data_IF_206338379631
#
_entry.id   IF_206338379631
#
_cell.length_a   1.000
_cell.length_b   1.000
_cell.length_c   1.000
_cell.angle_alpha   90.00
_cell.angle_beta   90.00
_cell.angle_gamma   90.00
#
_symmetry.space_group_name_H-M   'P 1'
#
loop_
_entity.id
_entity.type
_entity.pdbx_description
1 polymer ?
#
# COMPACT_ATOMS: atom_id res chain seq x y z
N UNK A 1 -50.14 -33.94 0.71
CA UNK A 1 -49.16 -35.39 0.46
C UNK A 1 -49.46 -35.21 -0.80
N UNK A 2 -48.49 -35.20 -2.00
CA UNK A 2 -46.93 -35.97 -2.36
C UNK A 2 -46.63 -35.03 -3.67
N UNK A 3 -45.19 -33.95 -3.46
CA UNK A 3 -44.04 -34.38 -4.22
C UNK A 3 -43.95 -35.80 -5.60
N UNK A 4 -43.43 -35.42 -6.73
CA UNK A 4 -42.28 -34.28 -6.80
C UNK A 4 -41.96 -34.93 -7.98
N UNK A 5 -40.99 -33.86 -8.91
CA UNK A 5 -39.73 -34.78 -9.63
C UNK A 5 -39.87 -33.81 -10.97
N UNK A 6 -38.63 -33.00 -11.33
CA UNK A 6 -37.82 -32.96 -12.28
C UNK A 6 -37.84 -32.42 -13.48
N UNK A 7 -37.84 -30.76 -13.53
CA UNK A 7 -35.84 -30.68 -14.66
C UNK A 7 -35.97 -29.06 -14.63
N UNK A 8 -34.29 -29.06 -14.11
CA UNK A 8 -33.64 -28.19 -13.89
C UNK A 8 -33.36 -27.85 -15.69
N UNK A 9 -33.32 -26.75 -16.26
CA UNK A 9 -32.22 -26.50 -17.12
C UNK A 9 -31.95 -25.12 -17.51
N UNK A 10 -30.65 -25.15 -17.03
CA UNK A 10 -29.95 -23.51 -17.48
C UNK A 10 -30.48 -22.18 -18.00
N UNK A 11 -30.42 -21.72 -16.95
CA UNK A 11 -30.72 -19.96 -17.17
C UNK A 11 -29.34 -19.30 -16.39
N UNK A 12 -28.59 -18.89 -17.51
CA UNK A 12 -27.20 -17.90 -16.72
C UNK A 12 -26.16 -18.06 -16.02
N UNK A 13 -25.34 -18.20 -16.04
CA UNK A 13 -24.17 -17.68 -15.26
C UNK A 13 -24.27 -16.36 -14.56
N UNK A 14 -24.72 -16.30 -13.25
CA UNK A 14 -25.00 -14.70 -12.96
C UNK A 14 -23.40 -14.47 -12.32
N UNK A 15 -23.08 -13.17 -12.86
CA UNK A 15 -21.85 -13.14 -12.45
C UNK A 15 -22.07 -12.21 -10.92
N UNK A 16 -22.16 -13.53 -10.14
CA UNK A 16 -21.83 -13.34 -8.82
C UNK A 16 -20.32 -12.38 -8.16
N UNK A 17 -20.81 -11.39 -7.87
CA UNK A 17 -19.42 -10.71 -7.39
C UNK A 17 -19.00 -11.54 -6.01
N UNK A 18 -17.70 -12.47 -6.77
CA UNK A 18 -16.77 -12.79 -5.57
C UNK A 18 -17.06 -12.04 -4.10
N UNK A 19 -17.42 -13.13 -3.15
CA UNK A 19 -17.85 -12.15 -1.46
C UNK A 19 -16.37 -12.02 -1.49
N UNK A 20 -16.60 -10.48 -0.66
CA UNK A 20 -15.79 -9.86 -0.56
C UNK A 20 -14.18 -9.78 0.28
N UNK A 21 -14.55 -11.12 1.33
CA UNK A 21 -13.24 -12.22 1.91
C UNK A 21 -12.88 -12.59 0.94
N UNK A 22 -12.94 -12.92 -0.45
CA UNK A 22 -12.10 -13.61 -1.39
C UNK A 22 -11.62 -13.29 -2.24
N UNK A 23 -11.95 -11.76 -2.60
CA UNK A 23 -11.16 -10.70 -3.31
C UNK A 23 -9.80 -10.18 -1.81
N UNK A 24 -10.47 -9.91 -0.59
CA UNK A 24 -9.14 -9.56 -0.29
C UNK A 24 -8.34 -10.80 0.55
N UNK A 25 -8.77 -12.04 0.27
CA UNK A 25 -8.05 -13.04 0.03
C UNK A 25 -6.99 -13.40 -1.28
N UNK A 26 -7.51 -13.39 -2.19
CA UNK A 26 -6.82 -13.29 -3.39
C UNK A 26 -5.83 -11.95 -3.85
N UNK A 27 -6.14 -11.02 -2.90
CA UNK A 27 -5.27 -9.71 -3.06
C UNK A 27 -4.01 -10.00 -1.98
N UNK A 28 -4.64 -10.74 -1.01
CA UNK A 28 -3.44 -10.94 0.21
C UNK A 28 -2.50 -12.13 -0.38
N UNK A 29 -2.86 -13.28 -0.97
CA UNK A 29 -2.04 -14.06 -1.77
C UNK A 29 -0.90 -13.65 -3.04
N UNK A 30 -1.88 -12.54 -3.75
CA UNK A 30 -0.70 -11.85 -4.27
C UNK A 30 -0.01 -10.94 -3.73
N UNK A 31 -0.21 -10.35 -2.65
CA UNK A 31 0.89 -9.51 -1.77
C UNK A 31 2.14 -9.71 -0.99
N UNK A 32 1.55 -11.85 -0.74
CA UNK A 32 1.96 -12.26 0.15
C UNK A 32 2.05 -12.06 1.58
N UNK A 33 1.57 -13.50 2.29
CA UNK A 33 1.30 -13.47 3.82
C UNK A 33 2.22 -12.27 5.17
N UNK A 34 3.30 -12.29 4.77
CA UNK A 34 4.41 -11.42 5.61
C UNK A 34 3.41 -9.74 5.97
N UNK A 35 3.27 -9.65 4.28
CA UNK A 35 3.15 -7.94 4.12
C UNK A 35 1.75 -7.97 4.48
N UNK A 36 1.24 -8.51 4.81
CA UNK A 36 -0.48 -8.74 5.95
C UNK A 36 -0.42 -8.45 6.88
N UNK A 37 0.90 -9.33 7.31
CA UNK A 37 1.53 -8.85 9.19
C UNK A 37 1.77 -7.60 9.88
N UNK A 38 2.79 -6.96 8.41
CA UNK A 38 3.36 -5.61 8.21
C UNK A 38 1.88 -4.81 8.43
N UNK A 39 1.03 -4.67 7.19
CA UNK A 39 -0.05 -4.20 7.04
C UNK A 39 -1.28 -3.80 8.13
N UNK A 40 -1.10 -5.14 9.51
CA UNK A 40 -2.08 -5.26 10.72
C UNK A 40 -1.59 -4.51 11.15
N UNK A 41 0.20 -5.17 11.82
CA UNK A 41 1.10 -3.75 12.61
C UNK A 41 0.79 -2.37 12.27
N UNK A 42 1.29 -1.60 11.39
CA UNK A 42 0.97 -0.36 10.39
C UNK A 42 -0.71 -0.27 11.07
N UNK A 43 -1.26 -0.71 11.10
CA UNK A 43 -3.08 0.02 11.67
C UNK A 43 -2.80 -0.23 13.26
N UNK A 44 -1.74 -0.91 14.03
CA UNK A 44 -1.82 -0.51 15.22
C UNK A 44 -1.21 0.55 15.76
N UNK A 45 -0.47 1.22 14.67
CA UNK A 45 0.18 2.45 14.76
C UNK A 45 -0.85 3.65 14.22
N UNK A 46 -1.70 3.19 14.17
CA UNK A 46 -2.89 3.89 13.85
C UNK A 46 -3.97 3.87 15.26
N UNK A 47 -4.05 2.74 15.40
CA UNK A 47 -4.86 2.88 17.21
C UNK A 47 -4.25 4.38 17.96
N UNK A 48 -2.85 4.20 18.28
CA UNK A 48 -2.37 5.83 18.83
C UNK A 48 -3.21 6.79 18.33
N UNK A 49 -3.74 6.75 17.17
CA UNK A 49 -4.18 8.07 16.76
C UNK A 49 -5.64 8.23 17.19
N UNK A 50 -6.33 7.05 17.79
CA UNK A 50 -7.32 6.87 17.45
C UNK A 50 -8.01 7.51 19.03
N UNK A 51 -7.00 8.14 19.84
CA UNK A 51 -7.35 8.88 20.60
C UNK A 51 -7.69 10.69 20.45
N UNK A 52 -6.61 10.86 19.40
CA UNK A 52 -6.62 12.23 18.98
C UNK A 52 -7.84 12.17 18.20
N UNK A 53 -8.27 11.47 17.21
CA UNK A 53 -9.70 11.31 15.98
C UNK A 53 -11.03 11.37 17.23
N UNK A 54 -10.81 10.40 18.55
CA UNK A 54 -11.96 10.32 19.11
C UNK A 54 -12.49 12.02 20.21
N UNK A 55 -10.37 12.49 20.58
CA UNK A 55 -11.00 13.59 21.10
C UNK A 55 -11.66 14.93 19.94
N UNK A 56 -11.65 14.91 18.78
CA UNK A 56 -11.96 15.48 17.84
C UNK A 56 -13.01 14.87 17.80
N UNK A 57 -13.55 14.02 17.41
CA UNK A 57 -15.13 14.02 17.26
C UNK A 57 -15.71 13.98 18.40
N UNK A 58 -15.34 14.26 19.83
CA UNK A 58 -16.22 14.68 20.70
C UNK A 58 -16.12 16.03 20.93
N UNK A 59 -15.18 16.90 20.24
CA UNK A 59 -15.07 18.59 20.54
C UNK A 59 -15.67 19.20 19.36
N UNK A 60 -15.35 18.59 18.47
CA UNK A 60 -16.39 19.19 17.12
C UNK A 60 -17.15 18.49 16.45
N UNK A 61 -18.13 16.87 17.14
CA UNK A 61 -19.26 16.41 16.75
C UNK A 61 -19.89 16.85 15.11
N UNK A 62 -18.48 16.38 14.12
CA UNK A 62 -18.76 16.74 12.90
C UNK A 62 -20.24 16.38 12.64
N UNK A 63 -20.93 16.26 11.53
CA UNK A 63 -22.25 15.81 10.90
C UNK A 63 -21.61 14.61 9.97
N UNK A 64 -22.39 13.07 10.46
CA UNK A 64 -21.93 12.22 10.25
C UNK A 64 -22.95 11.96 8.61
N UNK A 65 -22.56 11.37 7.57
CA UNK A 65 -23.28 11.10 6.26
C UNK A 65 -24.96 10.67 6.88
N UNK A 66 -26.15 11.49 7.51
CA UNK A 66 -27.08 11.36 7.60
C UNK A 66 -28.21 12.59 8.33
N UNK A 67 -27.72 13.25 7.08
CA UNK A 67 -28.74 14.74 7.35
C UNK A 67 -28.64 15.73 8.39
N UNK A 68 -28.81 16.83 7.84
CA UNK A 68 -28.70 17.59 7.06
C UNK A 68 -27.48 19.06 7.03
N UNK A 69 -27.21 19.24 6.10
CA UNK A 69 -26.46 20.49 5.67
C UNK A 69 -27.18 21.96 5.84
N UNK A 70 -26.89 23.00 6.50
CA UNK A 70 -27.33 24.34 6.10
C UNK A 70 -26.70 25.27 6.51
N UNK A 71 -25.46 25.83 5.57
CA UNK A 71 -25.09 27.11 5.58
C UNK A 71 -23.90 27.50 6.42
N UNK A 72 -22.61 27.04 6.47
CA UNK A 72 -21.52 28.33 5.63
C UNK A 72 -20.57 26.86 4.90
N UNK A 73 -21.45 26.73 3.99
CA UNK A 73 -21.71 25.73 2.70
C UNK A 73 -20.51 25.36 2.03
N UNK A 74 -19.24 26.84 1.62
CA UNK A 74 -18.08 26.73 0.60
C UNK A 74 -17.04 26.49 1.37
N UNK A 75 -16.75 27.28 2.69
CA UNK A 75 -15.14 27.38 2.79
C UNK A 75 -14.80 25.76 3.37
N UNK A 76 -15.77 25.16 4.05
CA UNK A 76 -15.44 24.05 4.35
C UNK A 76 -14.69 22.55 3.52
N UNK A 77 -15.61 23.15 2.04
CA UNK A 77 -15.19 22.12 1.27
C UNK A 77 -13.62 22.38 0.82
N UNK A 78 -13.47 23.34 0.39
CA UNK A 78 -12.12 23.90 0.37
C UNK A 78 -11.15 23.98 1.16
N UNK A 79 -11.16 23.68 2.18
CA UNK A 79 -10.52 23.83 3.51
C UNK A 79 -10.20 22.55 3.93
N UNK A 80 -11.47 21.21 3.95
CA UNK A 80 -11.44 19.88 3.98
C UNK A 80 -10.61 19.42 2.94
N UNK A 81 -10.10 20.23 1.46
CA UNK A 81 -9.59 19.56 0.48
C UNK A 81 -8.38 19.49 0.60
N UNK A 82 -8.43 21.21 0.70
CA UNK A 82 -6.94 21.30 0.44
C UNK A 82 -5.87 21.00 2.00
N UNK A 83 -6.57 20.65 2.88
CA UNK A 83 -5.89 20.48 4.19
C UNK A 83 -5.64 18.81 4.71
N UNK A 84 -6.60 17.95 3.69
CA UNK A 84 -6.59 16.93 3.66
C UNK A 84 -5.68 16.30 2.06
N UNK A 85 -5.72 17.19 1.30
CA UNK A 85 -4.55 16.92 0.09
C UNK A 85 -3.42 17.12 0.29
N UNK A 86 -2.99 18.75 1.21
CA UNK A 86 -1.90 19.40 1.55
C UNK A 86 -1.19 18.42 2.23
N UNK A 87 -1.89 17.81 3.58
CA UNK A 87 -0.93 16.35 3.86
C UNK A 87 -0.56 15.59 2.68
N UNK A 88 0.18 16.00 1.83
CA UNK A 88 0.76 15.27 0.94
C UNK A 88 0.79 13.41 0.92
N UNK A 89 0.33 12.42 0.25
CA UNK A 89 0.09 11.07 0.46
C UNK A 89 1.29 10.69 0.04
N UNK A 90 2.48 10.73 0.68
CA UNK A 90 3.51 10.29 1.22
C UNK A 90 3.57 8.83 0.28
N UNK A 91 4.38 8.23 -0.21
CA UNK A 91 4.78 6.87 -0.10
C UNK A 91 4.77 5.78 1.12
N UNK A 92 3.74 5.12 1.45
CA UNK A 92 3.81 4.05 2.46
C UNK A 92 4.58 2.74 2.39
N UNK A 93 5.55 2.58 2.73
CA UNK A 93 6.28 1.31 2.28
C UNK A 93 6.15 0.59 3.66
N UNK A 94 5.35 -0.63 3.36
CA UNK A 94 5.40 -1.92 4.10
C UNK A 94 6.46 -2.64 4.00
N UNK A 95 6.86 -3.45 4.96
CA UNK A 95 7.99 -4.59 5.40
C UNK A 95 9.13 -3.55 5.43
N UNK A 96 9.46 -2.92 6.35
CA UNK A 96 10.79 -2.35 7.05
C UNK A 96 11.61 -3.37 7.66
N UNK A 97 10.53 -4.66 7.89
CA UNK A 97 11.30 -5.83 8.73
C UNK A 97 12.22 -6.34 7.89
N UNK A 98 12.03 -6.44 6.33
CA UNK A 98 12.98 -7.04 5.19
C UNK A 98 14.48 -6.57 5.36
N UNK A 99 14.40 -4.93 5.40
CA UNK A 99 14.82 -4.03 5.68
C UNK A 99 16.25 -4.45 6.33
N UNK A 100 15.51 -4.41 7.34
CA UNK A 100 15.94 -4.97 8.84
C UNK A 100 16.98 -6.44 8.95
N UNK A 101 16.18 -7.56 8.31
CA UNK A 101 16.71 -8.65 8.23
C UNK A 101 18.47 -8.42 7.18
N UNK A 102 18.06 -7.95 6.37
CA UNK A 102 18.67 -7.32 5.31
C UNK A 102 20.49 -6.96 5.61
N UNK A 103 20.24 -6.13 6.61
CA UNK A 103 21.75 -5.15 7.06
C UNK A 103 22.01 -5.46 8.05
N UNK A 104 20.88 -6.98 8.33
CA UNK A 104 21.64 -7.66 9.85
C UNK A 104 23.03 -8.41 8.99
N UNK A 105 22.77 -8.86 7.90
CA UNK A 105 23.56 -9.53 7.18
C UNK A 105 24.72 -8.87 6.46
N UNK A 106 23.94 -7.57 5.84
CA UNK A 106 24.87 -6.74 5.31
C UNK A 106 25.31 -5.52 5.77
N UNK A 107 25.36 -5.49 6.92
CA UNK A 107 25.78 -3.95 7.79
C UNK A 107 25.98 -3.02 6.97
N UNK A 108 27.09 -3.12 5.86
CA UNK A 108 27.36 -1.97 5.25
C UNK A 108 26.08 -1.13 4.27
N UNK A 109 25.02 -2.37 4.31
CA UNK A 109 23.95 -1.73 3.47
C UNK A 109 22.59 -0.69 4.15
N UNK A 110 23.52 -0.19 5.64
CA UNK A 110 22.19 0.08 6.21
C UNK A 110 22.11 1.88 6.12
N UNK A 111 22.90 2.60 5.89
CA UNK A 111 22.71 3.96 5.61
C UNK A 111 21.97 3.90 4.20
N UNK A 112 22.59 2.80 3.42
CA UNK A 112 22.44 2.86 1.72
C UNK A 112 20.74 2.63 1.34
N UNK A 113 20.27 1.87 2.56
CA UNK A 113 19.14 1.26 2.63
C UNK A 113 17.88 1.78 3.08
N UNK A 114 18.46 3.01 4.35
CA UNK A 114 17.95 3.96 5.01
C UNK A 114 17.54 5.16 4.01
N UNK A 115 18.24 5.67 3.76
CA UNK A 115 18.78 6.63 2.71
C UNK A 115 17.26 6.54 1.85
N UNK A 116 18.09 5.18 1.15
CA UNK A 116 16.48 4.98 -0.60
C UNK A 116 15.23 4.95 0.84
N UNK A 117 14.96 4.35 1.59
CA UNK A 117 13.58 4.06 2.17
C UNK A 117 13.04 5.56 2.96
N UNK A 118 14.13 6.54 3.37
CA UNK A 118 13.52 7.82 4.01
C UNK A 118 13.08 8.60 2.19
N UNK A 119 13.94 8.38 1.08
CA UNK A 119 13.69 9.26 -0.11
C UNK A 119 12.32 8.87 -0.47
N UNK A 120 12.08 7.57 -0.86
CA UNK A 120 10.99 6.70 -1.08
C UNK A 120 9.97 7.38 -0.30
N UNK A 121 9.63 6.84 0.85
CA UNK A 121 8.63 7.30 1.62
C UNK A 121 8.34 8.93 1.77
N UNK A 122 9.55 9.94 1.94
CA UNK A 122 9.27 11.29 1.09
C UNK A 122 8.53 11.75 -0.32
N UNK A 123 8.53 10.88 -1.28
CA UNK A 123 8.33 10.90 -2.40
C UNK A 123 7.10 10.91 -2.87
N UNK A 124 6.22 11.37 -3.55
CA UNK A 124 5.28 11.25 -4.53
C UNK A 124 5.21 10.90 -5.86
N UNK A 125 4.81 9.50 -6.04
CA UNK A 125 4.95 9.81 -7.93
C UNK A 125 3.53 9.03 -7.90
N UNK A 126 2.81 9.35 -9.58
CA UNK A 126 1.85 9.53 -9.66
C UNK A 126 1.53 7.69 -10.43
N UNK A 127 2.79 7.83 -11.12
CA UNK A 127 3.23 6.39 -12.34
C UNK A 127 4.98 6.41 -11.96
N UNK A 128 5.21 5.16 -12.74
CA UNK A 128 6.19 4.74 -12.94
C UNK A 128 7.52 5.53 -13.47
N UNK A 129 7.17 6.28 -14.47
CA UNK A 129 7.83 7.47 -15.05
C UNK A 129 7.83 8.82 -13.82
N UNK A 130 7.23 9.22 -13.20
CA UNK A 130 7.19 10.03 -12.14
C UNK A 130 8.50 9.35 -10.91
N UNK A 131 8.13 8.13 -11.09
CA UNK A 131 8.92 7.42 -9.36
C UNK A 131 10.35 7.21 -10.62
N UNK A 132 10.97 7.06 -11.34
CA UNK A 132 12.30 6.73 -12.45
C UNK A 132 12.48 8.61 -12.51
N UNK A 133 11.79 9.45 -12.45
CA UNK A 133 12.67 10.67 -12.11
C UNK A 133 12.87 11.02 -10.88
N UNK A 134 11.98 10.67 -9.46
CA UNK A 134 13.11 10.70 -8.40
C UNK A 134 14.14 9.67 -8.45
N UNK A 135 13.91 8.54 -9.05
CA UNK A 135 15.24 7.65 -8.80
C UNK A 135 16.07 7.61 -9.83
N UNK A 136 16.11 7.85 -10.52
CA UNK A 136 17.43 7.69 -11.61
C UNK A 136 17.41 6.23 -12.14
N UNK A 137 17.60 5.42 -11.11
CA UNK A 137 17.84 4.26 -11.56
C UNK A 137 16.47 3.26 -11.05
N UNK A 138 15.77 3.41 -11.81
CA UNK A 138 14.50 1.89 -11.36
C UNK A 138 14.10 1.59 -12.75
N UNK A 139 14.22 0.35 -12.45
CA UNK A 139 13.62 -0.50 -13.85
C UNK A 139 12.09 -1.29 -13.71
N UNK A 140 11.29 -1.69 -14.23
CA UNK A 140 10.31 -2.74 -14.68
C UNK A 140 10.44 -3.82 -14.87
N UNK A 141 10.02 -5.22 -13.89
CA UNK A 141 10.94 -6.29 -14.42
C UNK A 141 9.82 -7.49 -13.77
N UNK A 142 8.70 -7.90 -14.85
CA UNK A 142 7.69 -9.02 -14.49
C UNK A 142 6.65 -8.46 -13.51
N UNK A 143 6.47 -7.24 -13.39
CA UNK A 143 5.69 -6.89 -12.94
C UNK A 143 6.00 -5.78 -11.76
N UNK A 144 6.95 -6.21 -11.37
CA UNK A 144 7.57 -5.37 -10.19
C UNK A 144 8.79 -4.31 -10.26
N UNK A 145 9.13 -3.13 -9.59
CA UNK A 145 9.78 -2.30 -9.45
C UNK A 145 10.88 -2.96 -8.61
N UNK A 146 12.11 -2.47 -9.58
CA UNK A 146 13.40 -2.82 -9.27
C UNK A 146 14.56 -1.48 -8.84
N UNK A 147 15.06 -1.53 -8.00
CA UNK A 147 15.40 0.15 -7.38
C UNK A 147 17.35 -0.52 -7.65
N UNK A 148 17.76 0.01 -8.06
CA UNK A 148 19.13 0.02 -7.76
C UNK A 148 19.87 0.79 -6.15
N UNK A 149 20.54 0.31 -5.15
CA UNK A 149 20.84 1.28 -4.19
C UNK A 149 22.50 0.98 -4.06
N UNK A 150 22.90 2.48 -3.58
CA UNK A 150 24.21 2.12 -2.98
C UNK A 150 25.25 1.86 -4.23
N UNK A 151 24.84 2.89 -5.61
CA UNK A 151 25.44 2.67 -6.83
C UNK A 151 25.97 1.47 -7.17
N UNK A 152 24.60 0.59 -7.45
CA UNK A 152 24.58 -0.64 -8.05
C UNK A 152 24.60 -1.81 -7.21
N UNK A 153 25.24 -1.59 -5.50
CA UNK A 153 25.31 -2.91 -4.69
C UNK A 153 24.25 -3.77 -4.73
N UNK A 154 22.89 -3.01 -4.02
CA UNK A 154 21.81 -4.00 -3.80
C UNK A 154 20.60 -3.83 -4.73
N UNK A 155 19.42 -4.35 -4.62
CA UNK A 155 18.39 -4.10 -5.52
C UNK A 155 17.13 -4.51 -4.47
N UNK A 156 16.81 -3.71 -4.56
CA UNK A 156 15.50 -3.31 -4.00
C UNK A 156 14.27 -4.07 -4.43
N UNK A 157 13.48 -4.57 -4.89
CA UNK A 157 12.27 -5.01 -5.58
C UNK A 157 11.09 -4.95 -4.60
N UNK A 158 9.99 -4.18 -5.43
CA UNK A 158 8.94 -4.14 -4.73
C UNK A 158 7.88 -3.96 -5.77
N UNK A 159 6.49 -4.83 -5.16
CA UNK A 159 5.11 -4.18 -5.55
C UNK A 159 4.81 -2.84 -5.18
N UNK A 160 4.32 -1.95 -6.47
CA UNK A 160 4.27 -0.39 -6.41
C UNK A 160 2.68 -0.15 -6.71
N UNK A 161 1.87 0.43 -5.47
CA UNK A 161 0.43 0.39 -6.20
C UNK A 161 0.71 1.68 -6.09
N UNK A 162 1.07 2.52 -7.14
CA UNK A 162 0.73 4.16 -7.45
C UNK A 162 -0.70 4.63 -6.87
N UNK A 163 -1.92 3.84 -7.21
CA UNK A 163 -2.88 4.75 -7.25
C UNK A 163 -3.17 5.15 -5.44
N UNK A 164 -2.91 3.92 -4.34
CA UNK A 164 -2.62 4.15 -3.22
C UNK A 164 -1.47 4.33 -2.14
N UNK A 165 -0.44 4.83 -2.86
CA UNK A 165 1.02 5.56 -2.81
C UNK A 165 1.61 4.44 -1.66
N UNK A 166 1.20 2.91 -2.20
CA UNK A 166 2.09 1.62 -1.43
C UNK A 166 2.64 1.08 -1.99
N UNK A 167 3.79 0.96 -1.07
CA UNK A 167 4.92 0.25 -1.74
C UNK A 167 5.56 -1.25 -1.10
N UNK A 168 5.44 -2.28 -1.88
CA UNK A 168 5.50 -3.56 -0.51
C UNK A 168 6.69 -4.11 -1.19
N UNK A 169 7.76 -4.01 -0.11
CA UNK A 169 9.33 -4.21 -0.57
C UNK A 169 8.91 -6.13 -0.26
N UNK A 170 9.76 -6.60 -1.57
CA UNK A 170 9.24 -8.27 -1.56
C UNK A 170 10.62 -8.51 -1.36
N UNK A 171 11.52 -8.58 -2.16
CA UNK A 171 12.98 -9.18 -1.75
C UNK A 171 14.02 -7.71 -1.93
N UNK A 172 15.39 -7.81 -1.20
CA UNK A 172 16.18 -7.21 -1.07
C UNK A 172 17.45 -8.16 -1.54
N UNK A 173 18.34 -8.01 -2.56
CA UNK A 173 19.39 -8.55 -3.30
C UNK A 173 20.71 -8.09 -3.26
N UNK A 174 22.07 -8.45 -2.92
CA UNK A 174 23.05 -7.85 -3.73
C UNK A 174 23.23 -8.34 -5.00
N UNK A 175 23.93 -7.44 -5.75
CA UNK A 175 23.80 -7.72 -7.35
C UNK A 175 24.02 -8.70 -7.57
N UNK A 176 25.00 -9.75 -7.25
CA UNK A 176 25.44 -11.32 -7.22
C UNK A 176 23.73 -12.06 -7.49
N UNK A 177 23.24 -11.89 -6.14
CA UNK A 177 22.00 -12.89 -5.37
C UNK A 177 20.99 -12.41 -6.77
N UNK A 178 21.04 -11.20 -6.80
CA UNK A 178 19.66 -10.41 -8.18
C UNK A 178 19.88 -11.20 -9.35
N UNK A 179 21.64 -11.03 -9.96
CA UNK A 179 21.74 -11.63 -11.39
C UNK A 179 20.93 -13.39 -11.66
N UNK A 180 21.32 -14.00 -10.48
CA UNK A 180 20.80 -15.16 -10.28
C UNK A 180 18.91 -15.02 -10.34
N UNK A 181 18.40 -14.53 -9.80
CA UNK A 181 16.63 -14.31 -9.43
C UNK A 181 16.35 -14.60 -10.69
N UNK A 182 15.27 -15.34 -10.68
CA UNK A 182 14.56 -15.29 -11.53
C UNK A 182 12.97 -15.43 -11.13
N UNK A 183 12.16 -13.95 -11.40
CA UNK A 183 10.92 -13.96 -11.45
C UNK A 183 10.06 -14.48 -12.17
#
# INVERSE_FOLDING_TARGET
MTADTGRITGSGTTLIALEGYQLAYAAIERIGVEVQMDLLLDYGQNIKQYTQLHEYFRRYQPPTQGGRCLNRLCLNRLLQYLFVFAIIKSMHIISKRRLREFWTIHPGSTNALLHWHTTLARAQAADFSALKAVFNTVDWVSGYVVFDVSGNKYRVIADVVFRSQTVFIKHIFTHKEYDSWKP
#
